data_IF_070287809807
#
_entry.id   IF_070287809807
#
_cell.length_a   1.000
_cell.length_b   1.000
_cell.length_c   1.000
_cell.angle_alpha   90.00
_cell.angle_beta   90.00
_cell.angle_gamma   90.00
#
_symmetry.space_group_name_H-M   'P 1'
#
loop_
_entity.id
_entity.type
_entity.pdbx_description
1 polymer ?
#
# COMPACT_ATOMS: atom_id res chain seq x y z
N UNK A 1 4.24 -4.59 5.47
CA UNK A 1 4.35 -3.01 5.17
C UNK A 1 5.70 -2.84 4.51
N UNK A 2 5.96 -2.02 3.48
CA UNK A 2 7.36 -1.48 2.80
C UNK A 2 8.20 -0.67 3.44
N UNK A 3 9.19 -0.95 3.90
CA UNK A 3 9.92 0.56 4.38
C UNK A 3 10.90 1.03 3.91
N UNK A 4 10.50 2.44 3.79
CA UNK A 4 11.28 3.80 2.79
C UNK A 4 12.43 4.21 3.64
N UNK A 5 13.55 4.04 3.09
CA UNK A 5 14.52 5.06 3.76
C UNK A 5 15.07 4.17 5.02
N UNK A 6 15.02 3.09 4.68
CA UNK A 6 15.51 2.22 6.17
C UNK A 6 17.03 1.78 5.25
N UNK A 7 17.97 2.33 6.12
CA UNK A 7 19.11 2.06 6.07
C UNK A 7 19.19 0.81 6.65
N UNK A 8 19.90 -0.53 5.72
CA UNK A 8 20.65 -1.46 6.16
C UNK A 8 21.31 -1.57 7.57
N UNK A 9 21.12 -2.62 8.37
CA UNK A 9 21.51 -2.69 9.96
C UNK A 9 23.19 -2.81 9.23
N UNK A 10 23.87 -2.03 8.37
CA UNK A 10 25.27 -1.92 8.45
C UNK A 10 26.26 -1.61 9.64
N UNK A 11 26.79 -2.34 10.56
CA UNK A 11 27.85 -1.66 11.54
C UNK A 11 28.86 -1.28 11.32
N UNK A 12 29.56 -1.04 9.92
CA UNK A 12 30.27 -0.21 9.74
C UNK A 12 29.86 1.75 9.06
N UNK A 13 28.14 1.09 8.50
CA UNK A 13 27.72 2.63 8.38
C UNK A 13 27.15 3.37 9.43
N UNK A 14 26.72 2.66 10.58
CA UNK A 14 25.85 2.90 11.32
C UNK A 14 26.85 3.84 12.39
N UNK A 15 28.54 4.00 12.14
CA UNK A 15 28.52 4.58 12.92
C UNK A 15 29.09 6.10 13.50
N UNK A 16 28.51 6.74 11.92
CA UNK A 16 28.19 8.18 12.12
C UNK A 16 27.16 8.56 12.70
N UNK A 17 26.01 7.56 12.89
CA UNK A 17 25.07 7.61 13.52
C UNK A 17 24.31 7.13 14.87
N UNK A 18 25.17 6.87 14.86
CA UNK A 18 25.25 6.24 16.74
C UNK A 18 26.18 7.50 17.78
N UNK A 19 26.90 8.40 16.78
CA UNK A 19 27.45 8.96 17.57
C UNK A 19 26.97 10.40 18.03
N UNK A 20 25.48 10.65 17.86
CA UNK A 20 24.12 11.76 18.29
C UNK A 20 23.87 10.92 19.39
N UNK A 21 24.07 11.23 20.81
CA UNK A 21 22.69 10.89 21.27
C UNK A 21 21.59 11.72 21.13
N UNK A 22 20.28 10.62 20.73
CA UNK A 22 19.28 11.82 20.70
C UNK A 22 18.26 11.06 19.12
N UNK A 23 19.54 10.17 18.57
CA UNK A 23 19.04 10.17 17.20
C UNK A 23 18.17 8.97 16.60
N UNK A 24 16.86 9.26 16.93
CA UNK A 24 16.10 8.02 16.23
C UNK A 24 15.39 8.19 15.17
N UNK A 25 16.19 6.80 15.01
CA UNK A 25 16.29 6.32 12.93
C UNK A 25 14.37 6.44 12.39
N UNK A 26 14.37 7.29 11.63
CA UNK A 26 13.13 7.65 11.13
C UNK A 26 12.54 6.04 10.44
N UNK A 27 11.56 6.38 11.33
CA UNK A 27 10.10 4.90 10.96
C UNK A 27 9.14 5.48 9.71
N UNK A 28 9.70 5.65 9.02
CA UNK A 28 8.89 5.98 7.73
C UNK A 28 8.01 4.98 7.29
N UNK A 29 6.82 4.47 7.38
CA UNK A 29 5.57 3.26 6.93
C UNK A 29 5.00 3.74 6.35
N UNK A 30 4.79 2.86 4.90
CA UNK A 30 4.34 2.73 3.86
C UNK A 30 3.83 1.34 3.55
N UNK A 31 2.04 1.24 3.76
CA UNK A 31 1.60 -0.17 3.49
C UNK A 31 1.46 -0.37 2.01
N UNK A 32 1.33 -1.15 1.19
CA UNK A 32 0.77 -1.46 0.11
C UNK A 32 0.02 -2.75 0.05
N UNK A 33 -1.17 -2.77 -0.66
CA UNK A 33 -1.71 -3.77 -0.70
C UNK A 33 -1.51 -4.18 -2.28
N UNK A 34 -1.33 -5.15 -3.06
CA UNK A 34 -1.62 -5.33 -3.66
C UNK A 34 -2.17 -6.74 -4.53
N UNK A 35 -2.54 -6.81 -5.27
CA UNK A 35 -3.69 -7.93 -5.94
C UNK A 35 -3.45 -8.00 -7.39
N UNK A 36 -3.13 -9.70 -7.94
CA UNK A 36 -3.69 -10.08 -8.96
C UNK A 36 -4.15 -11.50 -9.44
N UNK A 37 -4.76 -11.93 -10.63
CA UNK A 37 -4.77 -13.09 -10.71
C UNK A 37 -3.85 -14.15 -10.57
N UNK A 38 -3.96 -15.49 -10.51
CA UNK A 38 -2.79 -16.50 -11.05
C UNK A 38 -2.10 -16.43 -11.91
N UNK A 39 -2.50 -16.46 -13.08
CA UNK A 39 -1.77 -16.02 -14.31
C UNK A 39 -1.12 -15.01 -14.40
N UNK A 40 -1.72 -13.52 -13.83
CA UNK A 40 -0.62 -11.92 -13.92
C UNK A 40 -1.49 -11.49 -14.85
N UNK A 41 -2.46 -11.62 -15.66
CA UNK A 41 -2.68 -10.58 -16.94
C UNK A 41 -3.87 -10.20 -16.77
N UNK A 42 -4.57 -10.18 -15.00
CA UNK A 42 -5.49 -9.37 -14.06
C UNK A 42 -4.87 -8.81 -13.09
N UNK A 43 -4.45 -7.42 -12.65
CA UNK A 43 -3.45 -6.64 -12.06
C UNK A 43 -5.04 -5.58 -10.82
N UNK A 44 -4.80 -5.83 -9.92
CA UNK A 44 -5.84 -4.97 -9.36
C UNK A 44 -5.05 -3.54 -8.84
N UNK A 45 -5.88 -2.46 -8.98
CA UNK A 45 -4.94 -1.03 -8.81
C UNK A 45 -4.65 -1.35 -7.48
N UNK A 46 -3.52 -0.91 -7.10
CA UNK A 46 -2.88 -0.95 -5.36
C UNK A 46 -3.69 -0.12 -4.80
N UNK A 47 -3.77 -0.87 -3.65
CA UNK A 47 -4.08 0.31 -2.45
C UNK A 47 -2.74 0.84 -1.88
N UNK A 48 -2.67 1.91 -1.13
CA UNK A 48 -1.46 2.75 -0.49
C UNK A 48 -1.83 3.77 0.86
N UNK A 49 -1.36 2.76 1.84
CA UNK A 49 -1.61 3.83 2.90
C UNK A 49 -0.94 4.23 3.66
N UNK A 50 -0.31 5.50 3.69
CA UNK A 50 0.81 6.31 4.07
C UNK A 50 0.17 6.77 5.70
N UNK A 51 1.02 7.69 6.48
CA UNK A 51 0.70 8.04 7.77
C UNK A 51 0.46 9.32 7.50
N UNK A 52 0.52 10.20 6.90
CA UNK A 52 0.21 11.16 6.72
C UNK A 52 -1.08 11.36 5.50
N UNK A 53 -1.77 12.72 5.59
CA UNK A 53 -2.88 12.60 4.05
C UNK A 53 -2.42 13.31 3.37
N UNK A 54 -1.38 14.99 3.37
CA UNK A 54 -0.87 15.05 2.63
C UNK A 54 0.75 15.53 2.97
N UNK A 55 1.48 14.69 2.12
CA UNK A 55 2.98 14.45 2.86
C UNK A 55 3.45 15.60 1.90
N UNK A 56 4.23 16.28 2.41
CA UNK A 56 5.25 17.57 1.92
C UNK A 56 5.87 17.44 0.35
N UNK A 57 6.30 15.93 0.13
CA UNK A 57 6.85 15.93 -1.90
C UNK A 57 5.32 16.28 -2.03
N UNK A 58 4.18 15.46 -1.95
CA UNK A 58 3.46 15.56 -2.67
C UNK A 58 2.72 17.37 -2.99
N UNK A 59 2.67 18.28 -1.40
CA UNK A 59 2.48 19.43 -1.40
C UNK A 59 3.62 20.18 -2.67
N UNK A 60 4.79 20.36 -2.59
CA UNK A 60 6.00 20.59 -3.69
C UNK A 60 5.87 20.51 -4.75
N UNK A 61 5.29 19.00 -5.11
CA UNK A 61 5.76 18.91 -6.42
C UNK A 61 3.93 18.74 -7.43
N UNK A 62 3.12 19.46 -6.44
CA UNK A 62 1.45 19.64 -6.42
C UNK A 62 1.10 18.55 -7.35
N UNK A 63 1.26 17.32 -6.29
CA UNK A 63 0.95 15.52 -6.72
C UNK A 63 -0.70 15.68 -6.82
N UNK A 64 -1.61 15.71 -7.41
CA UNK A 64 -2.95 15.32 -7.83
C UNK A 64 -2.90 13.85 -7.03
N UNK A 65 -3.40 13.53 -6.03
CA UNK A 65 -3.80 11.60 -5.76
C UNK A 65 -4.92 10.83 -6.71
N UNK A 66 -5.73 11.84 -6.73
CA UNK A 66 -7.16 10.98 -7.99
C UNK A 66 -6.15 10.77 -9.50
N UNK A 67 -5.09 11.41 -9.31
CA UNK A 67 -4.19 11.04 -10.69
C UNK A 67 -3.25 9.62 -10.38
N UNK A 68 -2.83 9.51 -9.48
CA UNK A 68 -2.02 8.65 -9.09
C UNK A 68 -2.62 6.94 -9.54
N UNK A 69 -1.89 6.17 -9.91
CA UNK A 69 -2.18 4.46 -10.22
C UNK A 69 -2.76 3.81 -9.04
N UNK A 70 -2.86 4.55 -7.89
CA UNK A 70 -3.19 3.68 -7.04
C UNK A 70 -4.65 4.45 -6.13
N UNK A 71 -5.02 3.45 -4.72
CA UNK A 71 -5.99 4.08 -4.09
C UNK A 71 -5.37 4.35 -2.78
N UNK A 72 -4.99 5.96 -2.79
CA UNK A 72 -4.78 6.79 -2.00
C UNK A 72 -5.25 6.77 -0.96
N UNK A 73 -4.97 6.26 0.56
CA UNK A 73 -5.66 6.35 1.39
C UNK A 73 -4.51 6.96 2.75
N UNK A 74 -4.77 7.69 3.98
CA UNK A 74 -4.02 8.02 4.99
C UNK A 74 -4.36 7.31 5.94
N UNK A 75 -3.61 6.80 7.26
CA UNK A 75 -4.05 6.73 8.15
C UNK A 75 -2.95 6.61 9.44
N UNK A 76 -2.85 7.78 10.20
CA UNK A 76 -2.09 7.90 11.50
C UNK A 76 -2.13 6.68 12.34
N UNK A 77 -2.84 5.77 12.50
CA UNK A 77 -3.22 5.06 13.36
C UNK A 77 -3.58 3.78 13.13
N UNK A 78 -2.22 2.92 12.79
CA UNK A 78 -1.44 1.79 11.99
C UNK A 78 -2.81 0.56 12.15
N UNK A 79 -3.93 0.74 13.26
CA UNK A 79 -4.96 -0.43 13.31
C UNK A 79 -5.67 -0.61 12.39
N UNK A 80 -6.16 0.41 11.97
CA UNK A 80 -7.60 0.43 10.89
C UNK A 80 -7.39 0.14 9.63
N UNK A 81 -6.52 -0.72 9.37
CA UNK A 81 -6.19 -1.63 8.00
C UNK A 81 -7.63 -1.86 7.58
N UNK A 82 -8.37 -2.83 8.66
CA UNK A 82 -9.58 -3.92 7.90
C UNK A 82 -10.59 -2.28 7.43
N UNK A 83 -10.87 -1.29 7.61
CA UNK A 83 -11.94 -0.57 7.23
C UNK A 83 -11.24 -0.37 5.48
N UNK A 84 -9.93 -0.01 5.78
CA UNK A 84 -9.38 0.46 4.28
C UNK A 84 -9.46 -0.45 3.29
N UNK A 85 -8.69 -1.73 3.84
CA UNK A 85 -9.04 -3.42 3.29
C UNK A 85 -10.45 -3.32 2.73
N UNK A 86 -11.84 -3.42 3.29
CA UNK A 86 -13.45 -3.76 2.92
C UNK A 86 -12.81 -2.50 1.88
N UNK A 87 -12.72 -1.17 1.75
CA UNK A 87 -12.98 -0.01 1.14
C UNK A 87 -12.32 -0.18 -0.06
N UNK A 88 -11.05 -0.77 -0.21
CA UNK A 88 -10.61 -1.28 -1.80
C UNK A 88 -11.34 -2.38 -1.60
N UNK A 89 -11.76 -3.65 -1.41
CA UNK A 89 -12.02 -4.50 -1.80
C UNK A 89 -13.24 -4.34 -2.54
N UNK A 90 -14.56 -3.49 -1.98
CA UNK A 90 -15.65 -3.06 -2.68
C UNK A 90 -15.42 -2.07 -3.71
N UNK A 91 -14.74 -1.06 -4.12
CA UNK A 91 -14.58 -0.42 -4.39
C UNK A 91 -13.18 -0.49 -5.25
N UNK A 92 -12.55 -1.02 -5.85
CA UNK A 92 -11.35 -1.67 -6.42
C UNK A 92 -11.51 -3.07 -7.01
N UNK A 93 -11.28 -4.09 -6.06
CA UNK A 93 -11.18 -5.06 -6.33
C UNK A 93 -12.49 -6.07 -6.70
N UNK A 94 -13.80 -5.69 -6.66
CA UNK A 94 -15.26 -6.40 -6.78
C UNK A 94 -15.76 -5.69 -8.30
N UNK A 95 -15.55 -4.32 -8.70
CA UNK A 95 -15.48 -3.89 -9.89
C UNK A 95 -14.41 -4.67 -11.06
N UNK A 96 -12.89 -4.95 -10.41
CA UNK A 96 -12.19 -4.79 -11.38
C UNK A 96 -12.22 -6.45 -12.00
N UNK A 97 -12.72 -7.50 -10.85
CA UNK A 97 -13.54 -8.73 -10.81
C UNK A 97 -14.02 -8.45 -12.14
N UNK A 98 -15.40 -8.10 -11.96
CA UNK A 98 -16.66 -8.86 -12.70
C UNK A 98 -15.82 -7.74 -14.47
N UNK A 99 -15.37 -6.57 -14.66
CA UNK A 99 -15.08 -5.95 -15.78
C UNK A 99 -13.88 -7.12 -16.23
N UNK A 100 -13.16 -7.52 -15.17
CA UNK A 100 -12.79 -8.95 -16.25
C UNK A 100 -13.16 -9.98 -16.78
N UNK A 101 -14.57 -10.55 -16.09
CA UNK A 101 -15.07 -11.49 -16.40
C UNK A 101 -16.00 -11.40 -17.68
N UNK A 102 -16.45 -10.40 -17.40
CA UNK A 102 -17.74 -9.62 -18.33
C UNK A 102 -16.62 -9.75 -20.10
N UNK A 103 -15.45 -9.00 -19.44
CA UNK A 103 -14.34 -9.10 -21.10
C UNK A 103 -13.86 -10.19 -21.32
N UNK A 104 -14.03 -11.52 -21.23
CA UNK A 104 -13.75 -12.67 -20.90
C UNK A 104 -14.94 -13.46 -20.84
N UNK A 105 -15.88 -13.73 -21.07
CA UNK A 105 -17.35 -14.30 -20.97
C UNK A 105 -16.78 -15.34 -20.17
N UNK A 106 -16.55 -14.93 -18.91
CA UNK A 106 -16.58 -15.61 -17.79
C UNK A 106 -17.33 -16.12 -17.19
N UNK A 107 -18.31 -16.85 -16.57
CA UNK A 107 -19.02 -16.94 -15.33
C UNK A 107 -18.54 -16.19 -13.85
N UNK A 108 -19.46 -15.54 -12.96
CA UNK A 108 -18.84 -14.53 -12.24
C UNK A 108 -18.33 -15.21 -10.93
N UNK A 109 -17.41 -16.20 -11.05
CA UNK A 109 -17.04 -16.56 -9.57
C UNK A 109 -15.64 -16.91 -9.79
N UNK A 110 -14.99 -15.80 -8.55
CA UNK A 110 -13.59 -15.77 -8.10
C UNK A 110 -13.84 -16.23 -6.46
N UNK A 111 -12.31 -16.84 -6.32
CA UNK A 111 -12.03 -17.35 -4.94
C UNK A 111 -10.68 -15.83 -4.73
N UNK A 112 -10.78 -15.29 -3.66
CA UNK A 112 -9.50 -14.50 -2.88
C UNK A 112 -9.06 -15.14 -2.20
N UNK A 113 -7.60 -15.35 -2.32
CA UNK A 113 -6.20 -15.77 -1.33
C UNK A 113 -5.79 -14.21 -0.72
N UNK A 114 -6.01 -14.85 0.38
CA UNK A 114 -5.35 -13.89 1.87
C UNK A 114 -3.96 -14.17 2.30
N UNK A 115 -3.06 -13.50 2.71
CA UNK A 115 -2.42 -13.81 3.51
C UNK A 115 -3.12 -13.62 5.23
N UNK A 116 -2.28 -14.32 5.91
CA UNK A 116 -3.16 -13.97 7.36
C UNK A 116 -2.08 -12.64 7.69
N UNK A 117 -2.50 -11.89 7.17
CA UNK A 117 -2.52 -10.30 8.02
C UNK A 117 -3.68 -10.01 8.94
N UNK A 118 -3.47 -9.44 9.94
CA UNK A 118 -4.51 -8.35 11.09
C UNK A 118 -5.18 -7.79 10.61
N UNK A 119 -4.74 -7.41 9.37
CA UNK A 119 -5.30 -6.23 8.42
C UNK A 119 -6.53 -6.63 7.48
N UNK A 120 -6.34 -7.88 7.11
CA UNK A 120 -6.84 -8.54 5.90
C UNK A 120 -8.59 -8.89 6.62
#
# INVERSE_FOLDING_TARGET
GLFWKRKPNCPYLAKDEKSVPGHKPMKDRLTLLLGANASGDMKLKPLLVYHTENPRAFKKNSITKSKLPVMWRSNQRAWAMQYLFKEWLFKVCTPSIKDYHDANDLPLKAQLLLDNAPGH
#
